data_IF_942589028478
#
_entry.id   IF_942589028478
#
_cell.length_a   1.000
_cell.length_b   1.000
_cell.length_c   1.000
_cell.angle_alpha   90.00
_cell.angle_beta   90.00
_cell.angle_gamma   90.00
#
_symmetry.space_group_name_H-M   'P 1'
#
loop_
_entity.id
_entity.type
_entity.pdbx_description
1 polymer ?
#
# COMPACT_ATOMS: atom_id res chain seq x y z
N UNK A 1 10.53 22.57 0.56
CA UNK A 1 9.96 21.79 0.32
C UNK A 1 9.98 20.70 -0.39
N UNK A 2 9.95 19.14 -0.36
CA UNK A 2 9.99 18.25 -1.46
C UNK A 2 8.94 18.42 -2.36
N UNK A 3 9.10 18.82 -3.59
CA UNK A 3 8.24 18.67 -4.83
C UNK A 3 6.96 17.93 -5.00
N UNK A 4 7.50 16.05 -4.81
CA UNK A 4 7.04 14.92 -4.37
C UNK A 4 5.94 15.10 -3.57
N UNK A 5 6.43 15.09 -2.14
CA UNK A 5 5.74 15.22 -0.91
C UNK A 5 4.79 16.36 -0.78
N UNK A 6 5.01 17.70 -1.72
CA UNK A 6 3.49 18.46 -1.63
C UNK A 6 2.66 17.75 -3.20
N UNK A 7 2.98 17.23 -3.95
CA UNK A 7 1.87 16.91 -4.74
C UNK A 7 0.91 15.10 -3.37
N UNK A 8 1.79 14.41 -2.99
CA UNK A 8 0.94 13.80 -2.27
C UNK A 8 0.04 14.34 -1.31
N UNK A 9 0.57 15.81 -0.69
CA UNK A 9 -0.03 16.51 0.29
C UNK A 9 -1.85 16.91 -0.37
N UNK A 10 -1.45 17.67 -1.81
CA UNK A 10 -2.22 17.58 -2.60
C UNK A 10 -3.45 16.76 -2.93
N UNK A 11 -2.96 15.65 -3.24
CA UNK A 11 -3.74 14.32 -2.95
C UNK A 11 -4.69 14.05 -2.12
N UNK A 12 -3.80 14.39 -0.60
CA UNK A 12 -4.69 13.44 0.43
C UNK A 12 -5.91 14.76 0.40
N UNK A 13 -5.46 16.06 0.57
CA UNK A 13 -6.28 17.26 0.60
C UNK A 13 -7.68 16.87 -0.49
N UNK A 14 -7.36 16.88 -1.57
CA UNK A 14 -8.79 16.41 -2.29
C UNK A 14 -9.62 15.34 -2.12
N UNK A 15 -8.80 14.54 -1.66
CA UNK A 15 -9.77 13.09 -1.26
C UNK A 15 -10.30 13.85 0.16
N UNK A 16 -9.53 14.06 1.59
CA UNK A 16 -10.44 14.65 2.44
C UNK A 16 -11.65 15.68 2.21
N UNK A 17 -11.10 15.67 1.43
CA UNK A 17 -12.05 17.55 1.35
C UNK A 17 -13.25 16.96 0.31
N UNK A 18 -13.32 16.21 -0.46
CA UNK A 18 -14.14 15.33 -0.85
C UNK A 18 -15.04 13.98 -0.08
N UNK A 19 -14.44 13.96 0.85
CA UNK A 19 -15.17 12.79 1.82
C UNK A 19 -14.85 11.55 1.52
N UNK A 20 -13.87 11.39 0.62
CA UNK A 20 -13.17 10.11 0.05
C UNK A 20 -12.30 8.79 0.93
N UNK A 21 -12.25 9.47 2.34
CA UNK A 21 -11.41 8.76 2.85
C UNK A 21 -10.40 10.02 4.01
N UNK A 22 -9.34 9.04 4.80
CA UNK A 22 -8.46 10.00 5.53
C UNK A 22 -7.49 10.80 4.98
N UNK A 23 -7.14 11.45 5.97
CA UNK A 23 -5.66 12.71 4.97
C UNK A 23 -4.47 11.73 4.83
N UNK A 24 -4.52 10.66 3.98
CA UNK A 24 -3.24 10.47 3.36
C UNK A 24 -3.34 10.37 1.81
N UNK A 25 -2.38 10.63 1.03
CA UNK A 25 -1.79 10.46 -0.10
C UNK A 25 -0.45 10.07 -0.52
N UNK A 26 0.02 9.60 -1.29
CA UNK A 26 1.22 8.93 -1.95
C UNK A 26 1.15 9.17 -3.55
N UNK A 27 2.51 9.16 -3.79
CA UNK A 27 3.24 9.70 -5.09
C UNK A 27 4.43 8.34 -5.20
N UNK A 28 4.05 7.52 -6.66
CA UNK A 28 4.96 6.93 -6.69
C UNK A 28 5.77 7.82 -8.06
N UNK A 29 7.45 7.64 -7.38
CA UNK A 29 8.38 8.18 -8.73
C UNK A 29 9.26 7.22 -9.26
N UNK A 30 9.29 7.12 -10.78
CA UNK A 30 10.39 6.43 -11.46
C UNK A 30 11.16 6.97 -11.82
N UNK A 31 12.79 7.21 -11.67
CA UNK A 31 13.35 8.03 -12.65
C UNK A 31 13.29 9.42 -12.76
N UNK A 32 12.69 10.26 -11.49
CA UNK A 32 12.54 11.66 -10.95
C UNK A 32 11.32 11.65 -11.88
N UNK A 33 10.38 11.16 -12.37
CA UNK A 33 9.12 11.40 -13.18
C UNK A 33 8.16 10.43 -12.10
N UNK A 34 6.86 10.83 -11.82
CA UNK A 34 5.84 10.89 -11.31
C UNK A 34 5.27 9.85 -12.22
N UNK A 35 4.93 8.41 -11.93
CA UNK A 35 4.44 7.62 -12.72
C UNK A 35 2.76 7.53 -12.37
N UNK A 36 2.58 7.43 -11.00
CA UNK A 36 0.97 7.19 -10.29
C UNK A 36 1.26 8.23 -8.68
N UNK A 37 -0.24 8.79 -8.48
CA UNK A 37 -0.31 9.78 -7.44
C UNK A 37 -1.71 9.33 -6.96
N UNK A 38 -2.30 9.38 -5.75
CA UNK A 38 -3.24 8.88 -5.10
C UNK A 38 -3.53 9.55 -3.73
N UNK A 39 -4.67 9.09 -3.47
CA UNK A 39 -4.99 9.45 -1.91
C UNK A 39 -6.18 8.34 -1.76
N UNK A 40 -6.23 8.28 -0.16
CA UNK A 40 -7.19 7.06 0.38
C UNK A 40 -8.72 7.12 0.00
N UNK A 41 -9.18 6.31 -0.32
CA UNK A 41 -10.58 6.66 -1.02
C UNK A 41 -11.11 5.23 -0.22
N UNK A 42 -10.59 4.70 0.54
CA UNK A 42 -11.63 3.29 1.52
C UNK A 42 -13.09 4.05 1.60
N UNK A 43 -13.64 4.82 2.04
CA UNK A 43 -14.91 5.65 2.23
C UNK A 43 -15.81 5.19 1.00
N UNK A 44 -14.96 6.08 -0.04
CA UNK A 44 -15.47 6.39 -1.38
C UNK A 44 -16.06 4.93 -2.10
N UNK A 45 -14.81 4.12 -1.92
CA UNK A 45 -14.95 2.76 -2.70
C UNK A 45 -15.02 1.36 -2.03
N UNK A 46 -15.48 1.94 -0.47
CA UNK A 46 -15.94 0.49 0.10
C UNK A 46 -15.10 -0.64 0.27
N UNK A 47 -13.77 0.16 -0.10
CA UNK A 47 -12.87 -0.88 0.41
C UNK A 47 -11.66 -0.37 1.42
N UNK A 48 -11.66 -1.27 2.39
CA UNK A 48 -10.87 -1.02 3.10
C UNK A 48 -9.16 -1.15 3.31
N UNK A 49 -8.68 -2.00 2.07
CA UNK A 49 -7.78 -1.71 1.04
C UNK A 49 -7.16 -0.60 0.70
N UNK A 50 -8.00 0.08 0.03
CA UNK A 50 -7.81 1.71 -0.76
C UNK A 50 -7.43 2.63 0.29
N UNK A 51 -5.95 2.28 0.26
CA UNK A 51 -5.13 3.02 0.63
C UNK A 51 -4.28 3.82 -0.36
N UNK A 52 -3.47 5.03 -0.20
CA UNK A 52 -2.79 6.35 -1.22
C UNK A 52 -1.74 5.07 -1.88
N UNK A 53 -0.95 3.93 -0.73
CA UNK A 53 0.40 3.48 -1.52
C UNK A 53 0.12 2.18 -2.03
N UNK A 54 -1.75 1.27 -1.77
CA UNK A 54 -1.45 0.25 -2.38
C UNK A 54 -2.41 0.99 -3.70
N UNK A 55 -2.81 1.92 -3.83
CA UNK A 55 -3.41 2.69 -5.05
C UNK A 55 -2.46 3.23 -6.22
N UNK A 56 -1.05 3.70 -5.98
CA UNK A 56 -0.32 3.79 -6.77
C UNK A 56 0.42 2.49 -6.69
N UNK A 57 0.93 1.80 -6.04
CA UNK A 57 1.66 0.29 -6.34
C UNK A 57 0.44 -0.24 -7.34
N UNK A 58 -0.80 -0.73 -7.24
CA UNK A 58 -1.54 -0.74 -7.79
C UNK A 58 -1.53 0.06 -9.66
N UNK A 59 -1.82 0.66 -9.25
CA UNK A 59 -1.54 2.26 -10.65
C UNK A 59 -0.64 1.51 -11.85
N UNK A 60 1.04 1.65 -10.79
CA UNK A 60 2.48 1.39 -11.46
C UNK A 60 2.10 -0.15 -11.80
N UNK A 61 1.39 -1.01 -11.11
CA UNK A 61 1.50 -2.15 -11.98
C UNK A 61 0.65 -2.38 -13.31
N UNK A 62 0.07 -1.99 -13.39
CA UNK A 62 -0.93 -1.74 -14.41
C UNK A 62 -0.23 -1.08 -16.00
N UNK A 63 0.36 0.19 -14.90
CA UNK A 63 1.06 0.92 -16.28
C UNK A 63 2.43 0.11 -16.54
N UNK A 64 3.43 -0.07 -16.18
CA UNK A 64 4.41 -1.17 -16.53
C UNK A 64 4.22 -2.73 -16.71
N UNK A 65 2.85 -3.09 -16.38
CA UNK A 65 2.82 -3.98 -16.99
C UNK A 65 3.81 -5.21 -15.75
N UNK A 66 4.26 -4.57 -14.80
CA UNK A 66 4.78 -5.82 -14.16
C UNK A 66 4.42 -5.32 -12.36
N UNK A 67 4.72 -6.24 -11.69
CA UNK A 67 4.72 -6.63 -10.78
C UNK A 67 5.98 -5.99 -9.33
N UNK A 68 6.91 -5.87 -10.37
CA UNK A 68 8.22 -5.67 -9.58
C UNK A 68 8.89 -4.22 -9.86
N UNK A 69 8.46 -3.37 -8.72
CA UNK A 69 8.85 -1.77 -8.86
C UNK A 69 10.19 -1.51 -8.39
N UNK A 70 10.97 -2.36 -8.18
CA UNK A 70 12.52 -1.90 -7.36
C UNK A 70 13.50 -1.07 -7.72
N UNK A 71 12.83 -0.65 -9.31
CA UNK A 71 13.38 1.10 -9.26
C UNK A 71 12.54 1.94 -9.10
N UNK A 72 11.47 2.01 -8.36
CA UNK A 72 10.25 3.10 -7.89
C UNK A 72 10.60 3.33 -6.48
N UNK A 73 10.26 4.75 -6.47
CA UNK A 73 10.62 5.38 -4.94
C UNK A 73 8.97 5.63 -4.40
N UNK A 74 8.90 5.49 -3.18
CA UNK A 74 7.17 6.22 -2.83
C UNK A 74 7.46 7.42 -1.97
N UNK A 75 6.86 8.55 -2.01
CA UNK A 75 6.57 9.54 -0.74
C UNK A 75 4.88 9.40 -0.62
N UNK A 76 4.94 9.66 0.76
CA UNK A 76 3.19 8.86 1.22
C UNK A 76 3.05 10.46 2.71
N UNK A 77 2.20 10.94 2.73
CA UNK A 77 1.88 11.93 3.35
C UNK A 77 2.17 11.04 4.84
N UNK A 78 1.48 9.74 5.25
CA UNK A 78 1.74 9.16 6.95
C UNK A 78 2.96 8.14 6.11
N UNK A 79 3.46 7.65 7.43
CA UNK A 79 4.30 6.30 7.77
C UNK A 79 3.64 4.94 7.28
N UNK A 80 3.70 4.44 6.30
CA UNK A 80 2.86 3.40 5.38
C UNK A 80 2.54 2.42 6.69
N UNK A 81 1.18 2.15 6.84
CA UNK A 81 0.62 1.15 8.05
C UNK A 81 1.10 -0.31 8.07
N UNK A 82 1.01 -1.59 8.67
CA UNK A 82 1.51 -2.56 8.16
C UNK A 82 0.97 -3.19 7.00
N UNK A 83 -0.54 -2.79 6.36
CA UNK A 83 -0.77 -3.19 5.22
C UNK A 83 0.07 -2.80 3.62
N UNK A 84 0.15 -1.37 4.15
CA UNK A 84 1.28 -0.91 3.01
C UNK A 84 2.61 -1.01 2.86
N UNK A 85 2.80 -1.68 4.26
CA UNK A 85 4.75 -1.83 4.54
C UNK A 85 4.78 -2.93 4.10
N UNK A 86 3.81 -4.22 4.08
CA UNK A 86 3.52 -5.31 3.30
C UNK A 86 3.74 -5.67 1.91
N UNK A 87 2.86 -4.26 1.11
CA UNK A 87 2.52 -4.18 -0.39
C UNK A 87 3.80 -3.64 -0.70
N UNK A 88 4.49 -2.66 -0.29
CA UNK A 88 5.49 -1.43 -1.03
C UNK A 88 6.59 -3.24 -0.67
N UNK A 89 7.01 -4.25 0.19
CA UNK A 89 7.79 -4.87 -0.15
C UNK A 89 7.60 -6.08 -0.84
N UNK A 90 5.90 -6.62 -1.50
CA UNK A 90 5.76 -7.54 -2.20
C UNK A 90 6.40 -6.51 -3.41
N UNK A 91 5.99 -5.48 -3.92
CA UNK A 91 6.61 -4.44 -4.99
C UNK A 91 7.74 -4.03 -4.71
N UNK A 92 8.74 -4.97 -3.54
CA UNK A 92 10.22 -4.92 -4.27
C UNK A 92 10.88 -3.27 -4.56
N UNK A 93 9.89 -2.39 -3.91
CA UNK A 93 10.23 -0.74 -3.53
C UNK A 93 11.45 -0.60 -2.51
N UNK A 94 12.16 -0.30 -2.70
CA UNK A 94 13.39 0.13 -2.04
C UNK A 94 13.56 0.99 -0.95
N UNK A 95 12.52 2.21 -1.62
CA UNK A 95 12.71 3.74 -1.04
C UNK A 95 11.60 4.21 -0.55
N UNK A 96 11.00 4.50 0.31
CA UNK A 96 9.92 4.88 0.84
C UNK A 96 9.87 6.63 1.78
N UNK A 97 10.14 7.49 1.56
CA UNK A 97 9.69 9.05 2.32
C UNK A 97 8.71 9.00 2.82
N UNK A 98 8.45 9.19 4.11
CA UNK A 98 7.35 9.75 4.51
C UNK A 98 6.95 11.05 5.40
N UNK A 99 6.00 11.62 5.94
CA UNK A 99 5.14 12.80 6.63
C UNK A 99 5.71 12.35 7.81
N UNK A 100 3.97 12.34 7.97
CA UNK A 100 3.51 11.88 9.99
C UNK A 100 3.98 10.46 9.90
N UNK A 101 4.21 10.25 11.60
CA UNK A 101 4.60 9.39 12.27
C UNK A 101 3.09 8.83 12.65
N UNK A 102 3.32 7.58 12.79
CA UNK A 102 2.35 6.59 13.65
C UNK A 102 1.40 7.44 14.90
N UNK A 103 2.52 7.75 15.68
CA UNK A 103 1.60 9.00 16.68
C UNK A 103 0.86 10.00 16.32
N UNK A 104 1.62 11.00 15.39
CA UNK A 104 0.49 11.69 14.63
C UNK A 104 -0.42 11.10 13.80
N UNK A 105 -0.73 10.04 13.24
CA UNK A 105 -1.90 9.30 12.57
C UNK A 105 -2.55 9.10 14.00
N UNK A 106 -2.55 8.42 14.88
CA UNK A 106 -3.14 7.98 16.26
C UNK A 106 -3.76 9.17 16.85
N UNK A 107 -3.08 10.35 16.86
CA UNK A 107 -3.97 11.58 17.29
C UNK A 107 -4.95 11.94 16.24
N UNK A 108 -5.55 11.54 14.93
CA UNK A 108 -6.60 11.54 14.26
C UNK A 108 -7.25 10.28 14.36
N UNK A 109 -7.10 9.27 15.09
CA UNK A 109 -7.95 8.13 15.27
C UNK A 109 -7.90 6.97 14.75
N UNK A 110 -6.28 6.71 13.65
CA UNK A 110 -5.62 6.01 12.83
C UNK A 110 -4.72 5.24 13.54
N UNK A 111 -5.33 3.80 14.03
CA UNK A 111 -3.82 3.24 14.41
C UNK A 111 -3.18 2.55 13.23
N UNK A 112 -2.70 2.82 12.98
CA UNK A 112 -1.54 2.85 11.31
C UNK A 112 -0.60 1.52 11.80
N UNK A 113 -0.11 1.43 13.00
CA UNK A 113 1.06 0.67 13.70
C UNK A 113 0.33 -0.45 14.02
N UNK A 114 -1.01 -0.63 14.42
CA UNK A 114 -1.74 -2.27 15.18
C UNK A 114 -2.92 -2.38 14.06
N UNK A 115 -3.27 -1.55 13.54
CA UNK A 115 -5.32 -1.43 12.65
C UNK A 115 -5.88 -1.84 13.41
N UNK A 116 -6.88 -1.18 12.90
CA UNK A 116 -7.87 -1.47 13.92
C UNK A 116 -8.80 -2.72 14.34
N UNK A 117 -8.57 -3.80 14.00
CA UNK A 117 -9.33 -4.89 14.55
C UNK A 117 -9.22 -5.15 15.66
N UNK A 118 -10.07 -5.08 16.63
CA UNK A 118 -9.83 -5.70 17.92
C UNK A 118 -10.59 -6.64 17.93
N UNK A 119 -9.37 -7.76 17.95
CA UNK A 119 -10.33 -9.42 17.93
C UNK A 119 -10.21 -10.00 16.86
N UNK A 120 -8.83 -9.75 16.07
CA UNK A 120 -8.14 -10.66 14.82
C UNK A 120 -8.32 -12.12 15.36
N UNK A 121 -8.67 -13.01 15.62
CA UNK A 121 -8.41 -14.78 15.38
C UNK A 121 -7.99 -15.33 14.35
N UNK A 122 -7.08 -15.81 14.20
CA UNK A 122 -6.03 -16.76 13.46
C UNK A 122 -6.18 -18.28 13.72
N UNK A 123 -6.65 -19.11 13.44
CA UNK A 123 -7.14 -20.65 13.69
C UNK A 123 -6.75 -20.81 12.65
N UNK A 124 -5.36 -22.11 12.56
CA UNK A 124 -4.93 -23.20 11.43
C UNK A 124 -6.15 -24.14 11.49
N UNK A 125 -6.25 -24.90 10.46
CA UNK A 125 -7.74 -26.00 9.70
C UNK A 125 -7.29 -26.34 8.89
N UNK A 126 -7.28 -27.86 8.91
CA UNK A 126 -7.77 -28.57 7.39
C UNK A 126 -6.10 -28.66 6.73
N UNK A 127 -5.04 -28.58 7.65
CA UNK A 127 -3.69 -28.36 7.15
C UNK A 127 -2.83 -29.63 5.84
N UNK A 128 -4.14 -30.94 5.83
CA UNK A 128 -3.20 -31.66 4.86
C UNK A 128 -3.68 -31.35 3.87
N UNK A 129 -4.55 -30.80 3.69
CA UNK A 129 -4.90 -30.51 2.10
C UNK A 129 -4.21 -29.48 1.68
N UNK A 130 -4.40 -28.38 2.18
CA UNK A 130 -3.49 -27.20 1.88
C UNK A 130 -1.45 -27.05 2.04
N UNK A 131 -1.36 -28.42 2.33
CA UNK A 131 0.46 -29.21 2.26
C UNK A 131 0.54 -29.32 0.81
N UNK A 132 -0.78 -30.39 0.41
CA UNK A 132 -0.55 -30.96 -0.88
C UNK A 132 -1.17 -30.03 -1.82
N UNK A 133 -1.45 -29.30 -1.26
CA UNK A 133 -1.50 -27.90 -2.27
C UNK A 133 -0.41 -27.03 -3.17
N UNK A 134 0.40 -27.22 -1.90
CA UNK A 134 1.88 -26.74 -2.00
C UNK A 134 2.54 -27.93 -2.37
N UNK A 135 3.08 -28.95 -2.68
CA UNK A 135 3.47 -30.26 -3.72
C UNK A 135 2.92 -29.48 -4.81
N UNK A 136 1.24 -29.72 -5.19
CA UNK A 136 1.34 -29.95 -6.38
C UNK A 136 2.02 -28.39 -7.13
N UNK A 137 1.96 -27.72 -6.58
CA UNK A 137 2.34 -25.83 -6.72
C UNK A 137 4.05 -26.61 -7.29
N UNK A 138 4.31 -27.17 -6.11
CA UNK A 138 6.10 -27.66 -6.33
C UNK A 138 6.40 -28.47 -7.55
N UNK A 139 5.35 -29.24 -8.14
CA UNK A 139 5.48 -29.93 -9.49
C UNK A 139 5.56 -29.20 -10.93
N UNK A 140 4.39 -28.01 -10.33
CA UNK A 140 4.28 -27.27 -11.76
C UNK A 140 5.71 -26.94 -12.58
N UNK A 141 5.73 -27.43 -13.84
CA UNK A 141 6.75 -26.72 -14.56
C UNK A 141 7.04 -25.58 -14.72
N UNK A 142 5.73 -24.55 -15.10
CA UNK A 142 5.86 -23.19 -15.25
C UNK A 142 5.51 -22.38 -14.03
N UNK A 143 5.77 -22.65 -12.66
CA UNK A 143 5.96 -22.23 -11.67
C UNK A 143 6.41 -20.00 -11.89
N UNK A 144 5.76 -19.32 -11.50
CA UNK A 144 6.65 -18.26 -11.42
C UNK A 144 6.44 -18.00 -10.08
N UNK A 145 7.40 -17.41 -9.07
CA UNK A 145 7.63 -16.73 -7.72
C UNK A 145 8.08 -14.86 -8.46
N UNK A 146 7.00 -14.00 -7.91
CA UNK A 146 6.87 -12.94 -7.48
C UNK A 146 7.24 -12.43 -6.47
#
# INVERSE_FOLDING_TARGET
>A
MNSFMELAIKEARKGMKKGHGGPFGAVLVYDGKVIAKAHNTVIKDHDSTCHAEMSVIREANKKFKNFNLSWCEIYTTGQPCKMCEAAINWAKIKKVYYGNTYKEAMNMGFDDEKGNNKGLEIKRIDSEETVKLVEEWNSLSKKHIY
#
